data_IF_974758496255
#
_entry.id   IF_974758496255
#
_cell.length_a   1.000
_cell.length_b   1.000
_cell.length_c   1.000
_cell.angle_alpha   90.00
_cell.angle_beta   90.00
_cell.angle_gamma   90.00
#
_symmetry.space_group_name_H-M   'P 1'
#
loop_
_entity.id
_entity.type
_entity.pdbx_description
1 polymer ?
#
# COMPACT_ATOMS: atom_id res chain seq x y z
N UNK A 1 16.47 3.23 -3.71
CA UNK A 1 15.11 3.17 -3.63
C UNK A 1 14.44 3.03 -4.41
N UNK A 2 14.90 3.61 -5.76
CA UNK A 2 14.20 3.57 -7.57
C UNK A 2 13.96 1.93 -7.77
N UNK A 3 15.09 0.46 -7.48
CA UNK A 3 14.86 -0.03 -7.40
C UNK A 3 13.95 -1.38 -6.82
N UNK A 4 13.00 -0.61 -5.32
CA UNK A 4 12.67 -0.85 -5.11
C UNK A 4 10.99 -0.66 -5.87
N UNK A 5 10.85 1.00 -6.25
CA UNK A 5 9.56 1.32 -7.15
C UNK A 5 9.35 0.37 -8.91
N UNK A 6 10.54 0.15 -9.37
CA UNK A 6 10.64 -0.90 -10.41
C UNK A 6 10.34 -2.19 -9.91
N UNK A 7 10.54 -2.88 -9.22
CA UNK A 7 10.14 -4.55 -8.41
C UNK A 7 8.80 -4.09 -8.23
N UNK A 8 8.12 -3.59 -7.77
CA UNK A 8 6.75 -3.21 -7.44
C UNK A 8 5.75 -3.06 -8.34
N UNK A 9 6.55 -2.67 -9.18
CA UNK A 9 5.74 -1.77 -11.16
C UNK A 9 5.53 -3.09 -11.42
N UNK A 10 6.42 -3.96 -11.68
CA UNK A 10 7.05 -5.39 -12.45
C UNK A 10 5.60 -6.35 -11.79
N UNK A 11 6.18 -6.27 -10.32
CA UNK A 11 5.21 -7.62 -9.44
C UNK A 11 3.47 -7.07 -9.85
N UNK A 12 3.52 -5.70 -9.76
CA UNK A 12 1.70 -5.26 -9.65
C UNK A 12 1.25 -5.60 -11.44
N UNK A 13 1.88 -5.00 -12.31
CA UNK A 13 1.44 -5.76 -13.67
C UNK A 13 1.32 -7.10 -13.67
N UNK A 14 2.03 -7.98 -13.37
CA UNK A 14 1.91 -9.03 -13.24
C UNK A 14 0.11 -9.72 -12.73
N UNK A 15 0.21 -8.88 -11.38
CA UNK A 15 -0.79 -9.46 -10.47
C UNK A 15 -2.02 -9.09 -11.25
N UNK A 16 -2.19 -7.92 -11.90
CA UNK A 16 -3.48 -7.38 -12.80
C UNK A 16 -3.86 -8.10 -13.59
N UNK A 17 -2.77 -9.04 -14.88
CA UNK A 17 -3.28 -9.93 -15.23
C UNK A 17 -3.40 -11.20 -14.79
N UNK A 18 -3.23 -11.77 -13.45
CA UNK A 18 -3.68 -12.59 -13.12
C UNK A 18 -4.95 -12.53 -12.88
N UNK A 19 -5.23 -11.10 -12.08
CA UNK A 19 -7.01 -11.26 -11.31
C UNK A 19 -7.58 -11.42 -12.82
N UNK A 20 -7.18 -10.95 -13.97
CA UNK A 20 -8.06 -10.49 -15.43
C UNK A 20 -8.51 -11.97 -15.38
N UNK A 21 -7.14 -12.95 -15.59
CA UNK A 21 -7.95 -14.52 -15.89
C UNK A 21 -8.84 -14.98 -15.34
N UNK A 22 -9.57 -14.29 -14.29
CA UNK A 22 -10.67 -15.17 -13.96
C UNK A 22 -11.80 -14.50 -14.53
N UNK A 23 -12.26 -14.06 -15.40
CA UNK A 23 -12.71 -13.68 -16.61
C UNK A 23 -13.74 -14.67 -17.76
N UNK A 24 -12.43 -15.43 -17.55
CA UNK A 24 -12.95 -17.16 -18.34
C UNK A 24 -14.09 -17.77 -17.32
N UNK A 25 -14.06 -17.25 -15.92
CA UNK A 25 -15.53 -18.16 -14.99
C UNK A 25 -16.49 -16.61 -14.76
N UNK A 26 -15.77 -15.63 -14.99
CA UNK A 26 -17.22 -14.60 -14.15
C UNK A 26 -16.13 -13.28 -14.76
N UNK A 27 -17.31 -12.65 -15.64
CA UNK A 27 -16.86 -11.33 -16.58
C UNK A 27 -16.52 -9.75 -15.24
N UNK A 28 -17.02 -10.35 -14.63
CA UNK A 28 -16.73 -9.18 -13.30
C UNK A 28 -14.95 -9.21 -12.74
N UNK A 29 -14.43 -10.33 -13.19
CA UNK A 29 -13.34 -10.22 -13.01
C UNK A 29 -12.58 -9.22 -13.73
N UNK A 30 -12.89 -8.86 -14.96
CA UNK A 30 -12.18 -7.24 -15.81
C UNK A 30 -12.23 -6.42 -14.93
N UNK A 31 -13.53 -5.73 -14.57
CA UNK A 31 -13.69 -4.86 -13.76
C UNK A 31 -12.70 -5.12 -12.62
N UNK A 32 -12.66 -5.95 -12.05
CA UNK A 32 -12.11 -5.88 -10.60
C UNK A 32 -10.88 -5.84 -11.27
N UNK A 33 -9.79 -6.20 -11.86
CA UNK A 33 -8.77 -6.03 -12.35
C UNK A 33 -8.34 -4.90 -12.73
N UNK A 34 -9.52 -4.08 -13.92
CA UNK A 34 -8.96 -2.98 -13.87
C UNK A 34 -9.19 -1.74 -13.13
N UNK A 35 -10.09 -1.77 -11.73
CA UNK A 35 -10.32 -0.97 -10.72
C UNK A 35 -8.82 -1.36 -9.84
N UNK A 36 -8.44 -2.35 -9.93
CA UNK A 36 -6.82 -2.96 -9.28
C UNK A 36 -5.46 -2.06 -9.78
N UNK A 37 -5.53 -2.08 -11.15
CA UNK A 37 -4.84 -1.48 -12.33
C UNK A 37 -4.63 0.45 -12.22
N UNK A 38 -5.71 0.76 -11.59
CA UNK A 38 -6.05 2.23 -11.76
C UNK A 38 -5.61 2.37 -10.63
N UNK A 39 -6.30 1.70 -9.25
CA UNK A 39 -5.38 1.93 -7.87
C UNK A 39 -4.13 1.92 -7.71
N UNK A 40 -3.94 0.58 -8.26
CA UNK A 40 -1.96 0.42 -8.36
C UNK A 40 -1.21 1.35 -9.15
N UNK A 41 -2.06 1.78 -9.83
CA UNK A 41 -1.36 2.71 -10.68
C UNK A 41 -1.15 4.26 -10.07
N UNK A 42 -2.06 4.51 -9.57
CA UNK A 42 -2.31 5.69 -8.53
C UNK A 42 -1.16 5.86 -7.82
N UNK A 43 -1.48 4.52 -6.83
CA UNK A 43 -0.29 4.12 -5.66
C UNK A 43 1.43 4.44 -6.33
N UNK A 44 1.33 3.79 -6.97
CA UNK A 44 2.70 3.66 -8.20
C UNK A 44 3.17 5.20 -8.72
N UNK A 45 2.30 6.17 -8.92
CA UNK A 45 2.81 7.64 -9.15
C UNK A 45 2.69 8.44 -7.77
N UNK A 46 2.30 8.26 -6.71
CA UNK A 46 2.18 8.47 -5.64
C UNK A 46 3.63 8.59 -5.19
N UNK A 47 4.21 7.16 -5.04
CA UNK A 47 5.60 6.51 -4.49
C UNK A 47 6.47 7.04 -5.07
N UNK A 48 6.55 7.12 -6.71
CA UNK A 48 7.63 7.76 -7.70
C UNK A 48 8.06 9.42 -7.17
N UNK A 49 6.55 10.18 -7.32
CA UNK A 49 7.00 11.65 -6.82
C UNK A 49 7.36 11.83 -5.52
N UNK A 50 7.23 11.02 -4.38
CA UNK A 50 7.61 10.93 -2.94
C UNK A 50 9.32 10.68 -3.24
N UNK A 51 9.71 9.50 -4.28
CA UNK A 51 11.28 9.45 -4.58
C UNK A 51 11.97 10.91 -4.93
N UNK A 52 10.90 11.51 -6.05
CA UNK A 52 11.42 12.54 -6.61
C UNK A 52 12.04 13.36 -5.67
N UNK A 53 11.00 14.10 -4.81
CA UNK A 53 11.23 15.07 -3.98
C UNK A 53 12.25 14.38 -2.72
N UNK A 54 12.39 13.28 -2.24
CA UNK A 54 13.53 12.84 -1.80
C UNK A 54 14.86 12.96 -2.73
N UNK A 55 14.81 12.91 -3.75
CA UNK A 55 15.74 12.66 -4.49
C UNK A 55 16.26 14.53 -4.84
N UNK A 56 15.21 15.45 -4.67
CA UNK A 56 15.71 16.80 -4.92
C UNK A 56 16.04 17.49 -3.45
N UNK A 57 15.62 17.04 -2.50
CA UNK A 57 16.31 17.27 -1.51
C UNK A 57 17.70 17.12 -0.73
N UNK A 58 18.19 15.25 -0.90
CA UNK A 58 18.87 14.81 -0.60
C UNK A 58 20.36 14.73 -1.94
N UNK A 59 19.97 14.65 -3.03
CA UNK A 59 20.32 13.75 -4.08
C UNK A 59 21.09 12.70 -4.09
N UNK A 60 20.21 11.78 -3.54
CA UNK A 60 20.67 10.47 -3.37
C UNK A 60 19.45 9.61 -3.62
N UNK A 61 19.52 8.60 -4.15
CA UNK A 61 18.53 7.51 -3.94
C UNK A 61 19.28 6.06 -3.13
N UNK A 62 20.35 5.86 -2.46
CA UNK A 62 20.87 5.07 -1.56
C UNK A 62 20.20 5.15 -0.41
N UNK A 63 19.39 4.19 0.07
CA UNK A 63 18.40 3.82 1.36
C UNK A 63 19.12 4.64 2.73
N UNK A 64 20.48 4.15 2.71
CA UNK A 64 21.35 4.39 4.22
C UNK A 64 21.74 6.10 3.93
N UNK A 65 22.18 6.61 3.14
CA UNK A 65 22.89 8.09 2.58
C UNK A 65 21.23 8.63 2.98
N UNK A 66 20.31 7.91 2.26
CA UNK A 66 18.91 9.19 2.55
C UNK A 66 18.58 9.25 4.13
N UNK A 67 18.41 8.07 5.15
CA UNK A 67 18.35 8.02 6.17
C UNK A 67 19.25 8.84 7.46
N UNK A 68 20.49 8.96 6.81
CA UNK A 68 21.62 10.14 7.40
C UNK A 68 21.45 11.74 7.00
N UNK A 69 21.08 11.55 5.71
CA UNK A 69 20.89 13.20 5.51
C UNK A 69 19.38 13.79 5.62
N UNK A 70 18.15 12.51 5.80
CA UNK A 70 17.24 12.89 6.36
C UNK A 70 17.24 13.54 7.88
N UNK A 71 18.12 12.83 8.74
CA UNK A 71 17.93 12.88 10.30
C UNK A 71 18.41 14.72 10.71
N UNK A 72 19.15 15.45 9.82
CA UNK A 72 19.29 17.03 9.45
C UNK A 72 17.84 17.95 8.96
N UNK A 73 17.26 17.06 8.42
CA UNK A 73 16.35 17.84 7.37
C UNK A 73 14.94 17.46 7.76
N UNK A 74 14.46 17.45 9.35
CA UNK A 74 12.94 17.06 9.61
C UNK A 74 12.47 18.12 9.42
N UNK A 75 12.52 19.50 9.42
CA UNK A 75 11.32 20.92 9.61
C UNK A 75 11.40 20.79 7.87
N UNK A 76 12.35 20.33 6.82
CA UNK A 76 11.92 20.84 5.34
C UNK A 76 9.85 20.43 4.67
N UNK A 77 10.07 21.24 4.12
CA UNK A 77 8.55 20.98 3.99
C UNK A 77 8.87 19.37 2.99
N UNK A 78 9.70 20.14 1.95
CA UNK A 78 9.78 19.03 0.92
C UNK A 78 10.28 17.21 1.41
N UNK A 79 10.64 17.45 2.23
CA UNK A 79 10.78 15.79 2.70
C UNK A 79 9.77 15.23 3.23
N UNK A 80 8.44 16.43 4.16
CA UNK A 80 7.26 16.03 4.81
C UNK A 80 6.48 15.61 3.72
N UNK A 81 6.13 16.29 2.89
CA UNK A 81 5.61 16.09 1.15
C UNK A 81 6.20 14.52 0.56
N UNK A 82 7.35 14.37 0.39
CA UNK A 82 7.78 13.45 -0.26
C UNK A 82 7.32 11.91 0.76
N UNK A 83 7.18 12.08 2.28
CA UNK A 83 6.94 11.31 3.44
C UNK A 83 5.55 10.68 3.24
N UNK A 84 4.16 11.92 2.93
CA UNK A 84 2.96 11.59 3.06
C UNK A 84 2.81 11.04 1.27
N UNK A 85 3.76 11.67 0.46
CA UNK A 85 3.46 11.03 -0.90
C UNK A 85 3.67 9.19 -0.96
N UNK A 86 4.63 9.17 -0.46
CA UNK A 86 5.33 7.71 -0.18
C UNK A 86 4.15 6.87 1.00
N UNK A 87 3.68 7.10 1.93
CA UNK A 87 2.91 6.95 2.91
C UNK A 87 1.70 6.07 2.45
N UNK A 88 0.88 7.49 1.39
CA UNK A 88 -0.29 7.45 0.66
C UNK A 88 -0.32 6.27 -0.78
N UNK A 89 1.28 6.05 -1.22
CA UNK A 89 1.35 5.33 -3.00
C UNK A 89 1.44 4.13 -1.94
N UNK A 90 2.32 3.69 -1.06
CA UNK A 90 2.00 2.40 -0.35
C UNK A 90 0.97 2.09 0.38
N UNK A 91 0.17 2.95 1.11
CA UNK A 91 -1.22 2.49 1.72
C UNK A 91 -2.42 1.87 0.28
N UNK A 92 -1.88 2.76 -0.39
CA UNK A 92 -2.74 2.18 -1.50
C UNK A 92 -2.51 1.28 -2.34
N UNK A 93 -1.24 0.86 -2.15
CA UNK A 93 -0.94 -0.50 -2.55
C UNK A 93 -0.94 -1.83 -1.56
N UNK A 94 -0.62 -1.25 -0.65
CA UNK A 94 -1.22 -2.00 0.68
C UNK A 94 -2.48 -2.51 0.95
N UNK A 95 -3.45 -1.53 0.59
CA UNK A 95 -4.99 -2.06 0.50
C UNK A 95 -5.32 -0.95 2.40
N UNK A 96 -4.70 -0.19 2.78
CA UNK A 96 -4.70 0.63 4.29
C UNK A 96 -6.06 0.80 4.15
N UNK A 97 -7.33 0.95 4.90
CA UNK A 97 -8.58 1.94 5.19
C UNK A 97 -8.14 3.14 4.95
N UNK A 98 -8.59 4.29 4.62
CA UNK A 98 -9.79 3.68 3.51
C UNK A 98 -9.38 3.34 2.07
N UNK A 99 -7.46 3.27 2.07
CA UNK A 99 -7.76 3.31 0.37
C UNK A 99 -8.14 1.71 0.08
N UNK A 100 -8.71 0.83 0.38
CA UNK A 100 -8.68 -0.68 0.24
C UNK A 100 -9.81 -1.28 -0.73
N UNK A 101 -10.62 -0.18 -0.81
CA UNK A 101 -11.84 -0.55 -1.48
C UNK A 101 -11.56 -1.56 -3.03
N UNK A 102 -10.52 -1.58 -3.67
CA UNK A 102 -10.29 -2.69 -4.76
C UNK A 102 -10.11 -3.97 -4.35
N UNK A 103 -9.39 -4.26 -3.20
CA UNK A 103 -8.82 -4.99 -2.69
C UNK A 103 -10.16 -6.49 -2.31
N UNK A 104 -11.29 -6.46 -1.87
CA UNK A 104 -12.50 -7.35 -1.54
C UNK A 104 -12.75 -8.02 -3.32
N UNK A 105 -12.76 -6.90 -4.01
CA UNK A 105 -13.05 -7.33 -5.66
C UNK A 105 -11.85 -8.36 -6.45
N UNK A 106 -11.11 -8.19 -6.13
CA UNK A 106 -9.63 -8.05 -6.73
C UNK A 106 -9.76 -9.70 -6.37
N UNK A 107 -9.58 -10.07 -4.82
CA UNK A 107 -9.47 -11.04 -4.45
C UNK A 107 -11.04 -12.23 -4.70
N UNK A 108 -11.78 -11.80 -4.47
CA UNK A 108 -13.06 -12.62 -4.70
C UNK A 108 -13.22 -12.89 -6.26
N UNK A 109 -13.09 -12.30 -7.33
CA UNK A 109 -13.59 -12.53 -8.93
C UNK A 109 -11.87 -13.43 -9.38
N UNK A 110 -10.84 -13.13 -8.43
CA UNK A 110 -9.74 -14.00 -9.15
C UNK A 110 -9.66 -15.37 -8.88
N UNK A 111 -9.07 -16.16 -10.17
CA UNK A 111 -8.89 -17.46 -9.67
C UNK A 111 -8.35 -18.06 -8.73
N UNK A 112 -9.07 -18.84 -7.67
CA UNK A 112 -8.45 -19.51 -6.45
C UNK A 112 -6.95 -19.44 -6.02
N UNK A 113 -6.23 -19.91 -6.88
CA UNK A 113 -4.67 -20.50 -6.87
C UNK A 113 -4.08 -19.18 -6.55
N UNK A 114 -4.95 -17.94 -7.54
CA UNK A 114 -4.06 -16.28 -7.29
C UNK A 114 -4.54 -15.77 -6.41
N UNK A 115 -5.59 -15.63 -6.06
CA UNK A 115 -6.12 -15.08 -4.94
C UNK A 115 -5.83 -15.74 -3.57
N UNK A 116 -5.00 -16.44 -3.51
CA UNK A 116 -4.46 -17.34 -1.99
C UNK A 116 -3.10 -16.50 -2.48
N UNK A 117 -2.43 -16.94 -3.65
CA UNK A 117 -0.81 -16.27 -4.04
C UNK A 117 -1.29 -14.06 -3.18
N UNK A 118 -1.96 -13.85 -3.40
CA UNK A 118 -1.77 -12.46 -3.95
C UNK A 118 -2.85 -12.29 -2.28
N UNK A 119 -3.38 -12.61 -1.50
CA UNK A 119 -2.83 -12.47 -0.21
C UNK A 119 -2.32 -12.78 0.91
N UNK A 120 -1.51 -13.89 0.16
CA UNK A 120 -0.33 -14.32 0.86
C UNK A 120 1.39 -13.09 0.75
N UNK A 121 0.91 -12.67 -0.97
CA UNK A 121 2.13 -11.53 -0.94
C UNK A 121 2.24 -10.06 -1.06
N UNK A 122 1.08 -10.05 -1.84
CA UNK A 122 1.22 -8.38 -2.29
C UNK A 122 1.19 -7.02 -1.10
N UNK A 123 -0.21 -7.90 -0.85
CA UNK A 123 -0.21 -6.77 0.28
C UNK A 123 0.74 -6.23 1.51
N UNK A 124 1.24 -7.73 1.91
CA UNK A 124 2.40 -8.13 2.68
C UNK A 124 3.95 -7.05 2.17
N UNK A 125 4.11 -7.56 1.01
CA UNK A 125 5.32 -7.09 0.28
C UNK A 125 4.90 -5.22 1.13
N UNK A 126 4.03 -4.46 0.60
CA UNK A 126 3.78 -3.32 0.51
C UNK A 126 3.49 -3.16 1.46
N UNK A 127 3.22 -3.47 2.98
CA UNK A 127 3.39 -3.33 4.34
C UNK A 127 4.97 -3.26 4.63
N UNK A 128 5.75 -4.07 4.12
CA UNK A 128 7.38 -4.32 4.71
C UNK A 128 7.85 -3.02 3.98
N UNK A 129 7.30 -2.65 2.72
CA UNK A 129 8.37 -1.83 2.12
C UNK A 129 7.78 -0.46 3.05
N UNK A 130 6.51 -0.13 3.20
CA UNK A 130 6.23 0.81 4.18
C UNK A 130 6.88 0.90 5.34
N UNK A 131 6.93 0.11 6.06
CA UNK A 131 7.93 -0.16 7.38
C UNK A 131 9.11 0.35 7.36
N UNK A 132 9.73 -0.30 5.82
CA UNK A 132 11.28 0.34 5.48
C UNK A 132 11.54 1.56 5.71
N UNK A 133 10.35 2.02 4.84
CA UNK A 133 10.91 3.34 4.78
C UNK A 133 10.21 4.23 6.25
N UNK A 134 9.31 4.40 6.52
CA UNK A 134 9.06 4.72 8.25
C UNK A 134 10.24 4.68 9.35
N UNK A 135 10.98 3.34 9.54
CA UNK A 135 11.82 3.29 10.46
C UNK A 135 13.47 2.90 9.76
N UNK A 136 13.60 2.92 8.59
CA UNK A 136 15.00 2.74 8.28
C UNK A 136 15.28 4.08 7.83
N UNK A 137 14.33 4.63 6.42
CA UNK A 137 14.93 5.55 6.20
C UNK A 137 14.79 7.07 6.69
N UNK A 138 13.32 7.32 7.39
CA UNK A 138 12.32 8.24 7.69
C UNK A 138 12.93 8.22 9.63
N UNK A 139 13.11 7.37 9.93
CA UNK A 139 13.56 7.26 11.40
C UNK A 139 12.33 7.59 12.61
N UNK A 140 12.17 6.60 13.40
CA UNK A 140 11.40 7.19 14.38
C UNK A 140 11.05 8.62 14.44
N UNK A 141 12.16 9.09 15.20
CA UNK A 141 12.27 10.68 15.62
C UNK A 141 11.38 11.98 14.63
N UNK A 142 11.28 11.55 13.50
CA UNK A 142 10.75 11.46 12.48
C UNK A 142 9.27 11.66 12.66
N UNK A 143 8.83 10.51 12.61
CA UNK A 143 7.91 10.45 12.73
C UNK A 143 6.63 10.78 13.93
N UNK A 144 7.50 10.83 14.97
CA UNK A 144 7.17 11.51 16.30
C UNK A 144 6.95 13.20 15.93
N UNK A 145 8.20 13.62 15.21
CA UNK A 145 8.09 14.97 14.82
C UNK A 145 6.63 15.51 14.46
N UNK A 146 6.35 14.35 13.16
CA UNK A 146 5.14 14.91 12.12
C UNK A 146 4.19 14.86 13.47
N UNK A 147 3.87 13.72 14.46
CA UNK A 147 2.78 13.61 15.04
C UNK A 147 2.04 12.25 14.26
N UNK A 148 2.37 11.75 13.10
CA UNK A 148 1.67 11.49 11.93
C UNK A 148 1.29 10.14 12.55
N UNK A 149 1.86 9.11 13.12
CA UNK A 149 1.12 8.10 14.02
C UNK A 149 -0.12 8.12 14.25
N UNK A 150 0.12 9.05 15.69
CA UNK A 150 -1.18 8.99 16.56
C UNK A 150 -2.03 10.19 15.80
N UNK A 151 -1.91 11.24 15.32
CA UNK A 151 -3.08 12.25 14.53
C UNK A 151 -3.53 11.00 13.57
N UNK A 152 -3.31 10.07 12.54
CA UNK A 152 -3.29 9.96 11.25
C UNK A 152 -3.83 8.01 11.44
N UNK A 153 -2.56 7.43 11.14
CA UNK A 153 -2.51 6.55 11.82
C UNK A 153 -3.10 5.21 12.35
N UNK A 154 -2.93 5.91 13.66
CA UNK A 154 -3.95 5.15 14.71
C UNK A 154 -5.40 5.31 15.02
N UNK A 155 -5.64 6.37 14.32
CA UNK A 155 -7.25 6.56 14.02
C UNK A 155 -7.94 5.44 13.16
N UNK A 156 -7.28 5.78 11.77
CA UNK A 156 -7.61 5.03 10.71
C UNK A 156 -7.44 3.44 10.64
N UNK A 157 -6.59 2.92 11.68
CA UNK A 157 -6.20 1.79 12.00
C UNK A 157 -7.56 1.14 12.66
N UNK A 158 -7.94 2.05 14.25
CA UNK A 158 -8.93 1.48 14.96
C UNK A 158 -10.02 1.34 13.84
N UNK A 159 -10.40 2.40 12.82
CA UNK A 159 -11.66 2.30 12.29
C UNK A 159 -11.82 1.29 10.83
N UNK A 160 -10.08 0.61 10.65
CA UNK A 160 -9.82 0.29 9.93
C UNK A 160 -10.68 -1.67 10.36
N UNK A 161 -9.83 -1.96 11.79
CA UNK A 161 -10.19 -2.87 12.53
C UNK A 161 -11.79 -3.37 12.53
N UNK A 162 -12.39 -2.24 13.16
CA UNK A 162 -13.73 -2.18 13.59
C UNK A 162 -14.49 -2.07 11.91
N UNK A 163 -14.58 -1.54 11.33
CA UNK A 163 -15.74 -1.20 9.95
C UNK A 163 -15.25 -2.53 8.73
N UNK A 164 -13.67 -3.06 8.82
CA UNK A 164 -13.15 -4.38 8.28
C UNK A 164 -13.93 -5.46 8.58
N UNK A 165 -14.07 -5.78 9.94
CA UNK A 165 -14.46 -6.86 10.92
C UNK A 165 -15.95 -6.83 10.54
N UNK A 166 -16.72 -5.90 10.91
CA UNK A 166 -18.16 -5.27 10.38
C UNK A 166 -18.67 -6.11 9.01
N UNK A 167 -17.61 -5.43 8.21
CA UNK A 167 -17.88 -5.71 7.00
C UNK A 167 -17.72 -6.87 6.20
N UNK A 168 -16.45 -7.73 7.10
CA UNK A 168 -16.41 -9.02 6.70
C UNK A 168 -17.69 -10.02 7.17
N UNK A 169 -18.40 -10.03 8.62
CA UNK A 169 -19.45 -10.35 8.55
C UNK A 169 -20.41 -10.51 7.91
N UNK A 170 -20.88 -9.29 7.61
CA UNK A 170 -21.73 -9.39 6.49
C UNK A 170 -21.86 -10.00 5.06
N UNK A 171 -20.44 -10.20 5.18
CA UNK A 171 -20.47 -10.96 3.43
C UNK A 171 -21.25 -12.30 3.16
N UNK A 172 -21.41 -12.28 2.20
CA UNK A 172 -22.16 -14.00 2.17
C UNK A 172 -21.09 -14.74 1.29
N UNK A 173 -19.96 -14.35 0.57
CA UNK A 173 -18.89 -14.82 0.10
C UNK A 173 -17.69 -15.04 0.74
N UNK A 174 -17.28 -16.14 0.85
CA UNK A 174 -16.46 -16.64 1.48
C UNK A 174 -14.58 -15.93 1.26
N UNK A 175 -14.56 -15.79 -0.31
CA UNK A 175 -13.10 -14.97 -0.67
C UNK A 175 -13.50 -13.24 -0.52
N UNK A 176 -14.65 -13.15 -0.42
CA UNK A 176 -14.92 -11.60 0.16
C UNK A 176 -15.09 -11.42 1.15
N UNK A 177 -15.17 -11.86 2.25
CA UNK A 177 -15.35 -12.22 4.03
C UNK A 177 -13.84 -12.11 4.35
N UNK A 178 -13.14 -13.36 3.67
CA UNK A 178 -11.23 -12.88 4.11
C UNK A 178 -10.69 -11.95 3.17
N UNK A 179 -11.23 -11.82 2.34
CA UNK A 179 -10.71 -10.03 1.82
C UNK A 179 -10.57 -8.84 2.61
N UNK A 180 -12.03 -8.97 3.20
CA UNK A 180 -12.27 -8.08 4.45
C UNK A 180 -11.79 -8.04 5.71
N UNK A 181 -11.44 -9.41 6.10
CA UNK A 181 -10.97 -9.81 7.29
C UNK A 181 -9.65 -9.81 7.04
N UNK A 182 -8.57 -9.81 5.35
CA UNK A 182 -7.20 -9.32 5.20
C UNK A 182 -6.86 -7.79 5.49
N UNK A 183 -7.82 -6.65 5.46
CA UNK A 183 -8.06 -4.97 5.74
C UNK A 183 -7.97 -4.61 7.20
N UNK A 184 -8.86 -5.91 7.82
CA UNK A 184 -9.11 -5.54 9.46
C UNK A 184 -7.81 -5.93 9.42
N UNK A 185 -7.32 -6.87 9.64
CA UNK A 185 -5.72 -7.50 9.96
C UNK A 185 -4.65 -6.14 9.87
N UNK A 186 -4.79 -5.66 8.86
CA UNK A 186 -3.82 -4.54 8.44
C UNK A 186 -3.51 -3.19 9.55
N UNK A 187 -4.87 -3.33 10.37
CA UNK A 187 -5.60 -1.84 11.02
C UNK A 187 -4.80 -2.50 12.67
N UNK A 188 -4.42 -3.81 12.92
CA UNK A 188 -3.78 -4.34 14.42
C UNK A 188 -1.68 -3.82 13.93
#
# INVERSE_FOLDING_TARGET
IFNVFVFLEISSLSTYVLVAQGAKKDKRALKAAFNYLIMGTIGATFFVIGIGFLYMATGTLNMADLAERIADQRDNRTVQAAFAFIVVGMGLKAAIYPLHLWLPNAYTFAPSPVAAFLSGTATKMAIYVLLRFMFTVFQPEFLEHIGLLEMVILPFAIIAMFASSISAFLQRDLKRMLAHSSVAQLGY
#
